data_IF_456078104688
#
_entry.id   IF_456078104688
#
_cell.length_a   1.000
_cell.length_b   1.000
_cell.length_c   1.000
_cell.angle_alpha   90.00
_cell.angle_beta   90.00
_cell.angle_gamma   90.00
#
_symmetry.space_group_name_H-M   'P 1'
#
loop_
_entity.id
_entity.type
_entity.pdbx_description
1 polymer ?
#
# COMPACT_ATOMS: atom_id res chain seq x y z
N UNK A 1 4.27 3.43 24.92
CA UNK A 1 3.22 3.44 23.43
C UNK A 1 4.03 2.70 21.94
N UNK A 2 3.25 1.76 21.93
CA UNK A 2 3.37 1.15 20.16
C UNK A 2 2.93 1.86 19.10
N UNK A 3 4.12 2.45 18.50
CA UNK A 3 3.58 3.61 17.60
C UNK A 3 3.63 2.59 16.12
N UNK A 4 2.94 2.18 15.79
CA UNK A 4 2.51 2.07 14.35
C UNK A 4 2.31 3.31 13.18
N UNK A 5 3.25 3.14 12.07
CA UNK A 5 2.66 3.90 11.16
C UNK A 5 2.74 5.51 11.37
N UNK A 6 3.80 5.96 10.70
CA UNK A 6 3.75 7.20 10.15
C UNK A 6 4.05 8.02 11.51
N UNK A 7 5.10 8.41 12.08
CA UNK A 7 4.82 8.85 13.49
C UNK A 7 5.29 10.81 12.77
N UNK A 8 5.27 11.53 11.63
CA UNK A 8 5.63 12.49 10.72
C UNK A 8 4.88 12.90 9.68
N UNK A 9 4.08 11.81 9.34
CA UNK A 9 2.74 12.22 8.44
C UNK A 9 1.42 13.02 9.19
N UNK A 10 1.45 14.56 9.32
CA UNK A 10 0.29 14.87 9.68
C UNK A 10 -0.54 16.49 8.96
N UNK A 11 -1.84 15.75 9.02
CA UNK A 11 -2.57 16.63 8.42
C UNK A 11 -2.64 18.35 9.84
N UNK A 12 -2.28 19.41 9.01
CA UNK A 12 -2.47 20.42 10.28
C UNK A 12 -2.77 21.55 9.50
N UNK A 13 -3.75 22.39 10.33
CA UNK A 13 -3.99 23.93 9.97
C UNK A 13 -3.68 24.36 9.84
N UNK A 14 -3.44 25.26 8.66
CA UNK A 14 -2.91 26.44 8.01
C UNK A 14 -3.22 27.57 9.04
N UNK A 15 -2.22 28.59 9.61
CA UNK A 15 -2.21 29.57 9.88
C UNK A 15 -3.12 30.78 9.15
N UNK A 16 -3.65 30.29 7.95
CA UNK A 16 -4.55 30.86 6.84
C UNK A 16 -5.82 29.75 7.25
N UNK A 17 -7.42 30.38 7.68
CA UNK A 17 -8.14 29.78 8.35
C UNK A 17 -8.46 29.06 6.89
N UNK A 18 -9.21 27.81 7.67
CA UNK A 18 -9.83 26.79 6.34
C UNK A 18 -8.97 26.35 5.26
N UNK A 19 -7.66 26.02 5.35
CA UNK A 19 -6.31 25.17 4.51
C UNK A 19 -5.99 24.51 5.46
N UNK A 20 -5.93 22.67 5.16
CA UNK A 20 -5.43 22.29 5.79
C UNK A 20 -3.99 21.97 4.86
N UNK A 21 -3.22 21.89 5.47
CA UNK A 21 -1.32 21.27 4.92
C UNK A 21 -1.50 19.86 5.49
N UNK A 22 -0.15 19.30 5.13
CA UNK A 22 0.40 18.45 5.25
C UNK A 22 1.77 18.49 5.15
N UNK A 23 2.65 17.55 6.14
CA UNK A 23 4.03 17.13 6.19
C UNK A 23 3.87 16.63 4.65
N UNK A 24 5.54 16.82 3.73
CA UNK A 24 5.59 16.01 2.67
C UNK A 24 6.46 14.60 3.20
N UNK A 25 5.51 13.62 2.85
CA UNK A 25 5.88 12.26 2.18
C UNK A 25 6.75 12.03 1.81
N UNK A 26 7.75 12.67 1.67
CA UNK A 26 9.45 12.51 0.84
C UNK A 26 9.57 10.96 0.30
N UNK A 27 10.47 11.02 -0.41
CA UNK A 27 10.99 9.33 -1.08
C UNK A 27 10.97 8.68 0.19
N UNK A 28 11.95 9.28 0.78
CA UNK A 28 12.82 8.13 2.08
C UNK A 28 11.93 7.90 3.08
N UNK A 29 10.50 8.84 3.34
CA UNK A 29 9.87 8.49 4.21
C UNK A 29 8.44 7.75 3.55
N UNK A 30 8.27 7.97 2.54
CA UNK A 30 6.96 7.38 1.29
C UNK A 30 7.53 5.64 1.75
N UNK A 31 8.99 5.67 1.36
CA UNK A 31 9.87 4.07 1.05
C UNK A 31 9.35 3.20 2.70
N UNK A 32 9.81 4.37 3.58
CA UNK A 32 9.57 3.86 5.17
C UNK A 32 8.12 3.32 5.45
N UNK A 33 7.23 4.40 5.00
CA UNK A 33 5.57 3.82 5.21
C UNK A 33 5.09 2.57 4.20
N UNK A 34 5.54 2.22 3.48
CA UNK A 34 5.02 1.22 1.94
C UNK A 34 6.24 -0.35 3.37
N UNK A 35 6.66 -0.30 3.60
CA UNK A 35 7.70 -0.95 4.46
C UNK A 35 7.15 -1.75 5.56
N UNK A 36 6.88 -0.73 6.66
CA UNK A 36 6.42 -1.16 7.87
C UNK A 36 4.93 -0.55 8.17
N UNK A 37 4.02 -0.36 7.48
CA UNK A 37 2.65 -0.23 7.38
C UNK A 37 1.65 -1.19 7.84
N UNK A 38 1.60 -1.80 8.90
CA UNK A 38 0.58 -3.34 9.33
C UNK A 38 -0.54 -2.70 8.96
N UNK A 39 -1.31 -3.44 7.70
CA UNK A 39 -2.82 -3.09 7.01
C UNK A 39 -2.79 -4.18 8.40
N UNK A 40 -3.03 -5.04 8.39
CA UNK A 40 -3.46 -6.13 9.42
C UNK A 40 -4.25 -5.52 11.00
N UNK A 41 -3.64 -4.09 11.13
CA UNK A 41 -3.55 -4.01 12.38
C UNK A 41 -4.65 -3.06 12.20
N UNK A 42 -4.85 -2.39 11.31
CA UNK A 42 -6.20 -1.21 10.86
C UNK A 42 -7.47 -2.43 10.14
N UNK A 43 -7.30 -3.26 9.44
CA UNK A 43 -8.57 -4.06 8.83
C UNK A 43 -8.55 -5.33 9.35
N UNK A 44 -9.33 -5.82 10.04
CA UNK A 44 -9.50 -6.68 10.86
C UNK A 44 -9.64 -8.08 9.75
N UNK A 45 -9.49 -9.19 10.04
CA UNK A 45 -10.26 -10.84 9.49
C UNK A 45 -9.24 -11.03 8.36
N UNK A 46 -10.36 -11.62 7.11
CA UNK A 46 -9.53 -12.49 6.08
C UNK A 46 -9.03 -11.23 5.37
N UNK A 47 -9.84 -10.12 5.01
CA UNK A 47 -9.79 -8.86 4.34
C UNK A 47 -8.63 -8.30 4.16
N UNK A 48 -8.26 -8.12 5.68
CA UNK A 48 -6.98 -7.40 6.12
C UNK A 48 -6.05 -7.84 6.15
N UNK A 49 -6.01 -9.29 6.07
CA UNK A 49 -4.78 -10.03 5.39
C UNK A 49 -4.77 -10.39 4.03
N UNK A 50 -5.60 -10.30 3.39
CA UNK A 50 -5.60 -10.18 1.90
C UNK A 50 -5.41 -8.57 1.12
N UNK A 51 -5.19 -7.24 1.87
CA UNK A 51 -5.49 -6.47 1.95
C UNK A 51 -3.59 -6.54 2.32
N UNK A 52 -3.22 -6.71 2.89
CA UNK A 52 -1.88 -6.63 3.67
C UNK A 52 -1.53 -7.42 2.75
N UNK A 53 -1.61 -8.82 2.45
CA UNK A 53 -0.73 -9.50 1.00
C UNK A 53 -0.43 -8.11 -0.62
N UNK A 54 -1.61 -7.67 -0.82
CA UNK A 54 -1.74 -7.00 -2.28
C UNK A 54 -0.45 -5.27 -1.81
N UNK A 55 -0.52 -5.33 -0.33
CA UNK A 55 0.52 -3.62 0.28
C UNK A 55 2.02 -4.53 -0.04
N UNK A 56 2.34 -5.99 0.31
CA UNK A 56 3.56 -6.43 0.21
C UNK A 56 3.84 -6.58 -1.11
N UNK A 57 2.85 -6.86 -2.15
CA UNK A 57 3.48 -7.46 -2.93
C UNK A 57 3.65 -6.14 -4.08
N UNK A 58 2.72 -5.14 -3.47
CA UNK A 58 3.09 -3.92 -4.49
C UNK A 58 4.50 -3.28 -4.31
N UNK A 59 5.17 -3.22 -2.89
CA UNK A 59 6.16 -2.66 -1.92
C UNK A 59 7.26 -3.85 -2.87
N UNK A 60 6.96 -5.10 -3.53
CA UNK A 60 7.66 -6.00 -4.36
C UNK A 60 8.25 -5.71 -5.59
N UNK A 61 6.95 -5.30 -6.44
CA UNK A 61 7.10 -4.82 -7.44
C UNK A 61 7.68 -3.48 -7.60
N UNK A 62 7.77 -2.15 -6.76
CA UNK A 62 7.92 -1.26 -6.37
C UNK A 62 9.33 -1.18 -6.17
N UNK A 63 9.84 -2.45 -5.36
CA UNK A 63 11.54 -2.61 -5.60
C UNK A 63 12.17 -2.98 -6.39
N UNK A 64 11.60 -3.93 -6.75
CA UNK A 64 12.28 -4.40 -8.52
C UNK A 64 12.46 -3.60 -9.44
N UNK A 65 11.75 -2.11 -9.56
CA UNK A 65 11.86 -1.48 -10.50
C UNK A 65 12.82 -0.22 -9.95
N UNK A 66 13.24 -0.44 -8.66
CA UNK A 66 14.48 -0.05 -8.57
C UNK A 66 16.13 -0.38 -8.06
N UNK A 67 15.93 -1.75 -8.67
CA UNK A 67 17.28 -2.29 -8.97
C UNK A 67 18.02 -2.19 -10.33
N UNK A 68 19.17 -1.15 -9.94
CA UNK A 68 20.18 -1.19 -10.88
C UNK A 68 20.25 -1.98 -11.99
N UNK A 69 20.33 -3.42 -11.93
CA UNK A 69 20.55 -4.24 -12.85
C UNK A 69 19.66 -4.99 -12.97
N UNK A 70 18.42 -5.10 -13.98
CA UNK A 70 17.56 -6.40 -14.35
C UNK A 70 17.91 -7.14 -15.44
N UNK A 71 17.73 -8.27 -15.72
CA UNK A 71 17.84 -9.38 -16.96
C UNK A 71 16.54 -9.75 -17.28
N UNK A 72 16.85 -9.87 -18.78
CA UNK A 72 15.16 -10.48 -19.40
C UNK A 72 14.40 -11.39 -18.34
N UNK A 73 15.10 -12.66 -18.28
CA UNK A 73 14.60 -13.37 -17.64
C UNK A 73 13.66 -12.57 -16.28
N UNK A 74 14.06 -11.72 -15.52
CA UNK A 74 13.27 -10.79 -14.22
C UNK A 74 12.44 -10.25 -14.82
N UNK A 75 12.57 -9.17 -16.26
CA UNK A 75 11.76 -8.60 -16.36
C UNK A 75 9.95 -9.58 -17.03
N UNK A 76 10.09 -11.02 -17.18
CA UNK A 76 9.26 -11.57 -17.51
C UNK A 76 8.59 -12.06 -16.60
N UNK A 77 9.85 -12.24 -15.33
CA UNK A 77 8.92 -12.60 -13.82
C UNK A 77 8.04 -11.38 -13.74
N UNK A 78 8.81 -10.10 -13.77
CA UNK A 78 7.88 -9.05 -13.14
C UNK A 78 6.57 -8.99 -13.63
N UNK A 79 6.35 -8.84 -15.34
CA UNK A 79 5.66 -8.90 -16.19
C UNK A 79 4.56 -10.42 -15.49
N UNK A 80 4.77 -10.81 -15.27
CA UNK A 80 3.70 -11.89 -14.68
C UNK A 80 3.23 -11.73 -13.22
N UNK A 81 4.29 -11.12 -12.30
CA UNK A 81 3.96 -10.93 -11.27
C UNK A 81 2.99 -9.34 -10.63
N UNK A 82 3.22 -8.27 -11.79
CA UNK A 82 2.62 -7.25 -11.90
C UNK A 82 0.85 -7.56 -12.44
N UNK A 83 0.89 -8.96 -13.87
CA UNK A 83 -0.09 -9.09 -14.03
C UNK A 83 -1.21 -9.79 -12.68
N UNK A 84 -0.60 -10.74 -12.41
CA UNK A 84 -1.28 -11.17 -11.06
C UNK A 84 -1.68 -10.17 -10.09
N UNK A 85 -1.11 -9.48 -9.81
CA UNK A 85 -1.05 -8.75 -8.17
C UNK A 85 -2.41 -7.48 -9.04
N UNK A 86 -2.75 -7.09 -9.99
CA UNK A 86 -3.69 -6.27 -10.71
C UNK A 86 -4.64 -7.21 -10.49
N UNK A 87 -4.74 -8.69 -11.24
CA UNK A 87 -5.81 -9.43 -11.17
C UNK A 87 -6.44 -9.64 -9.76
N UNK A 88 -5.49 -9.63 -8.53
CA UNK A 88 -5.79 -9.53 -7.24
C UNK A 88 -6.41 -8.54 -6.60
N UNK A 89 -5.98 -7.51 -7.14
CA UNK A 89 -6.13 -6.07 -6.54
C UNK A 89 -7.89 -5.72 -7.48
N UNK A 90 -8.78 -6.06 -8.50
CA UNK A 90 -9.54 -6.05 -8.69
C UNK A 90 -10.58 -7.32 -8.41
N UNK A 91 -10.09 -8.26 -7.77
CA UNK A 91 -10.90 -9.22 -7.13
C UNK A 91 -11.83 -8.81 -6.37
N UNK A 92 -13.47 -8.94 -6.77
CA UNK A 92 -14.42 -8.48 -5.58
C UNK A 92 -14.15 -9.07 -4.29
N UNK A 93 -14.49 -7.77 -3.20
CA UNK A 93 -14.33 -8.52 -1.94
C UNK A 93 -16.10 -9.60 -1.62
N UNK A 94 -15.63 -10.69 -1.74
CA UNK A 94 -16.75 -11.41 -1.35
C UNK A 94 -17.42 -11.16 -0.26
N UNK A 95 -18.43 -10.30 -0.18
CA UNK A 95 -19.22 -9.69 0.73
C UNK A 95 -20.65 -10.66 0.20
N UNK A 96 -21.61 -10.90 1.40
CA UNK A 96 -23.38 -11.27 1.04
C UNK A 96 -23.81 -10.27 0.54
N UNK A 97 -24.07 -10.57 -0.57
CA UNK A 97 -24.78 -9.50 -1.71
C UNK A 97 -25.81 -8.97 -0.12
N UNK A 98 -25.90 -7.26 -0.19
CA UNK A 98 -27.57 -6.91 0.58
C UNK A 98 -28.42 -6.85 -0.73
N UNK A 99 -28.78 -8.39 -1.09
CA UNK A 99 -30.18 -8.34 -1.66
C UNK A 99 -30.95 -8.72 -0.10
N UNK A 100 -32.01 -7.40 0.01
CA UNK A 100 -33.17 -7.26 0.97
C UNK A 100 -33.76 -6.43 -0.33
N UNK A 101 -34.52 -6.76 -0.88
CA UNK A 101 -35.58 -6.19 -1.23
C UNK A 101 -35.99 -7.20 -2.90
#
# INVERSE_FOLDING_TARGET
MHRIGITHFQFYESKTKGKYNWTTLNGVKKLNVLKNFEVSRFISDDRGRKMEFLWHEFLRLYLFLHQDHITGEEIDLFEQAAKSWILKFCEPTIGKSNSTN
#
